data_IF_260636440952
#
_entry.id   IF_260636440952
#
_cell.length_a   1.000
_cell.length_b   1.000
_cell.length_c   1.000
_cell.angle_alpha   90.00
_cell.angle_beta   90.00
_cell.angle_gamma   90.00
#
_symmetry.space_group_name_H-M   'P 1'
#
loop_
_entity.id
_entity.type
_entity.pdbx_description
1 polymer ?
#
# COMPACT_ATOMS: atom_id res chain seq x y z
N UNK A 1 3.61 -21.13 -5.56
CA UNK A 1 2.21 -20.48 -5.89
C UNK A 1 2.38 -18.82 -5.26
N UNK A 2 1.68 -18.37 -6.14
CA UNK A 2 1.18 -16.73 -6.27
C UNK A 2 0.14 -16.36 -5.18
N UNK A 3 0.76 -15.38 -4.50
CA UNK A 3 0.35 -15.03 -3.41
C UNK A 3 0.22 -13.68 -3.25
N UNK A 4 -0.21 -12.78 -2.61
CA UNK A 4 -0.73 -11.02 -2.88
C UNK A 4 -1.61 -10.74 -1.43
N UNK A 5 -0.78 -9.69 -0.60
CA UNK A 5 -1.38 -9.27 -0.06
C UNK A 5 -2.09 -8.04 0.00
N UNK A 6 -2.78 -6.92 0.66
CA UNK A 6 -3.26 -5.90 0.63
C UNK A 6 -3.41 -5.01 1.98
N UNK A 7 -3.03 -4.14 2.41
CA UNK A 7 -2.96 -2.76 3.40
C UNK A 7 -3.09 -2.24 3.28
N UNK A 8 -3.22 -1.27 4.78
CA UNK A 8 -3.69 0.21 4.55
C UNK A 8 -2.52 0.70 6.00
N UNK A 9 -1.68 1.46 6.10
CA UNK A 9 -0.74 2.00 6.99
C UNK A 9 -1.01 3.47 7.22
N UNK A 10 -1.18 4.00 8.42
CA UNK A 10 -1.05 4.97 8.61
C UNK A 10 0.29 6.06 8.43
N UNK A 11 0.11 7.13 7.69
CA UNK A 11 1.66 7.56 7.62
C UNK A 11 1.39 9.04 8.36
N UNK A 12 0.36 9.58 9.01
CA UNK A 12 0.55 10.95 9.61
C UNK A 12 1.84 11.09 10.72
N UNK A 13 2.65 10.18 11.05
CA UNK A 13 3.61 10.19 11.75
C UNK A 13 5.18 10.66 11.04
N UNK A 14 5.16 9.43 9.77
CA UNK A 14 6.04 9.27 8.80
C UNK A 14 6.30 10.97 8.47
N UNK A 15 4.76 11.12 7.91
CA UNK A 15 4.73 12.99 7.28
C UNK A 15 5.58 14.07 7.82
N UNK A 16 4.92 14.05 9.56
CA UNK A 16 5.52 15.44 10.16
C UNK A 16 7.11 14.94 10.70
N UNK A 17 7.80 14.32 10.02
CA UNK A 17 9.22 14.39 10.26
C UNK A 17 9.71 14.06 8.86
N UNK A 18 11.15 14.62 8.58
CA UNK A 18 11.55 13.81 7.70
C UNK A 18 11.97 12.65 7.22
N UNK A 19 10.87 11.63 7.73
CA UNK A 19 11.49 10.24 8.16
C UNK A 19 11.13 9.53 6.62
N UNK A 20 11.40 9.61 5.41
CA UNK A 20 11.27 9.06 4.60
C UNK A 20 11.50 7.22 4.31
N UNK A 21 10.99 7.07 6.46
CA UNK A 21 11.89 5.59 6.51
C UNK A 21 10.66 4.15 6.05
N UNK A 22 9.10 4.92 6.19
CA UNK A 22 7.88 3.78 5.75
C UNK A 22 8.40 3.85 4.09
N UNK A 23 9.23 4.85 3.06
CA UNK A 23 9.50 4.53 2.33
C UNK A 23 11.01 3.63 1.80
N UNK A 24 11.50 3.82 2.81
CA UNK A 24 12.85 3.27 2.51
C UNK A 24 12.82 1.62 2.79
N UNK A 25 12.13 1.56 3.78
CA UNK A 25 11.51 -0.31 3.98
C UNK A 25 11.38 -0.53 2.61
N UNK A 26 10.41 0.14 2.04
CA UNK A 26 9.64 -0.72 0.76
C UNK A 26 10.49 -1.08 -0.56
N UNK A 27 11.50 -0.19 -0.85
CA UNK A 27 12.80 -0.46 -1.88
C UNK A 27 13.32 -1.43 -1.19
N UNK A 28 13.73 -1.82 -0.40
CA UNK A 28 14.21 -2.64 0.38
C UNK A 28 13.44 -4.30 0.53
N UNK A 29 12.37 -4.55 0.59
CA UNK A 29 11.43 -5.50 0.17
C UNK A 29 11.77 -6.26 -1.62
N UNK A 30 11.64 -5.29 -1.99
CA UNK A 30 11.50 -5.17 -3.73
C UNK A 30 13.59 -5.65 -3.94
N UNK A 31 14.68 -5.42 -3.22
CA UNK A 31 15.64 -5.58 -3.07
C UNK A 31 16.46 -7.15 -2.79
N UNK A 32 15.46 -7.42 -2.10
CA UNK A 32 15.93 -8.85 -0.98
C UNK A 32 15.88 -9.89 -2.48
N UNK A 33 15.95 -9.86 -4.06
CA UNK A 33 15.77 -10.87 -4.95
C UNK A 33 14.47 -11.66 -4.44
N UNK A 34 13.39 -11.92 -3.67
CA UNK A 34 12.56 -12.67 -3.31
C UNK A 34 11.40 -13.00 -4.61
N UNK A 35 11.49 -12.28 -5.86
CA UNK A 35 10.58 -12.44 -6.78
C UNK A 35 9.07 -11.68 -6.04
N UNK A 36 9.47 -10.57 -5.34
CA UNK A 36 8.50 -9.44 -4.68
C UNK A 36 7.74 -8.41 -5.76
N UNK A 37 6.91 -8.48 -6.63
CA UNK A 37 6.45 -6.71 -6.80
C UNK A 37 5.27 -6.31 -6.38
N UNK A 38 4.99 -4.79 -6.75
CA UNK A 38 4.04 -4.47 -5.58
C UNK A 38 4.13 -2.59 -6.00
N UNK A 39 2.55 -2.06 -5.67
CA UNK A 39 2.73 -0.86 -5.59
C UNK A 39 2.51 -0.63 -4.39
N UNK A 40 2.78 0.87 -3.91
CA UNK A 40 2.65 1.37 -2.46
C UNK A 40 2.05 3.22 -3.28
N UNK A 41 0.94 3.35 -2.60
CA UNK A 41 0.59 4.96 -3.17
C UNK A 41 0.16 5.86 -1.40
N UNK A 42 1.21 6.64 -1.26
CA UNK A 42 0.86 7.32 -0.19
C UNK A 42 0.48 9.06 -0.72
N UNK A 43 -0.87 9.26 0.41
CA UNK A 43 -1.32 10.27 0.40
C UNK A 43 -1.18 11.18 1.82
N UNK A 44 -1.34 12.20 1.36
CA UNK A 44 -0.89 13.64 2.26
C UNK A 44 -2.26 14.90 2.30
N UNK A 45 -2.93 14.50 3.46
CA UNK A 45 -3.89 15.83 3.20
C UNK A 45 -4.34 16.21 4.64
N UNK A 46 -5.23 17.30 5.01
CA UNK A 46 -5.53 17.62 6.17
C UNK A 46 -7.14 17.36 6.21
N UNK A 47 -7.42 16.62 7.26
CA UNK A 47 -8.86 15.94 8.21
C UNK A 47 -9.40 17.64 9.27
N UNK A 48 -10.45 17.48 9.51
CA UNK A 48 -10.90 17.75 10.33
C UNK A 48 -10.00 17.52 12.01
N UNK A 49 -9.42 16.76 12.08
CA UNK A 49 -8.91 16.16 13.03
C UNK A 49 -7.20 16.70 12.84
N UNK A 50 -6.77 17.39 11.62
CA UNK A 50 -5.50 17.65 11.73
C UNK A 50 -4.85 17.21 10.16
N UNK A 51 -3.38 16.85 10.11
CA UNK A 51 -2.88 16.05 9.62
C UNK A 51 -3.01 15.11 9.25
N UNK A 52 -3.64 14.44 8.27
CA UNK A 52 -3.58 12.89 7.46
C UNK A 52 -2.34 12.31 6.75
N UNK A 53 -2.01 11.44 7.02
CA UNK A 53 -1.40 9.97 6.06
C UNK A 53 -2.12 9.22 6.05
N UNK A 54 -2.20 8.67 4.95
CA UNK A 54 -2.62 6.90 4.14
C UNK A 54 -1.67 6.45 3.35
N UNK A 55 -1.53 5.63 3.69
CA UNK A 55 -0.54 4.28 2.66
C UNK A 55 -1.95 3.47 2.39
N UNK A 56 -1.47 3.11 0.91
CA UNK A 56 -2.29 1.78 0.50
C UNK A 56 -1.27 0.81 -0.33
N UNK A 57 -0.88 -0.08 -0.05
CA UNK A 57 0.01 -0.96 -0.50
C UNK A 57 -0.42 -2.27 -1.12
N UNK A 58 0.00 -3.02 -1.79
CA UNK A 58 0.49 -4.32 -2.30
C UNK A 58 1.25 -4.85 -2.28
N UNK A 59 1.31 -6.24 -1.96
CA UNK A 59 2.69 -6.76 -2.12
C UNK A 59 2.16 -8.33 -2.38
N UNK A 60 3.21 -8.37 -4.01
CA UNK A 60 2.40 -9.85 -4.87
C UNK A 60 3.84 -10.94 -5.04
N UNK A 61 4.00 -11.76 -4.78
CA UNK A 61 4.92 -12.63 -5.06
C UNK A 61 4.59 -14.47 -4.52
N UNK A 62 5.76 -15.17 -4.84
CA UNK A 62 5.88 -16.19 -3.96
C UNK A 62 5.03 -16.05 -2.42
N UNK A 63 4.37 -17.39 -2.08
CA UNK A 63 3.26 -17.29 -0.83
C UNK A 63 4.55 -17.04 0.26
N UNK A 64 5.48 -18.08 0.03
CA UNK A 64 6.79 -17.42 1.64
C UNK A 64 7.23 -16.55 1.56
N UNK A 65 7.72 -15.33 0.54
CA UNK A 65 8.45 -13.90 0.45
C UNK A 65 7.15 -13.32 1.22
N UNK A 66 6.10 -13.11 0.39
CA UNK A 66 4.85 -12.01 0.96
C UNK A 66 4.54 -12.53 2.50
N UNK A 67 4.56 -14.03 2.75
CA UNK A 67 4.29 -13.96 4.61
C UNK A 67 5.66 -13.36 5.22
N UNK A 68 6.71 -13.61 4.76
CA UNK A 68 7.60 -12.89 5.07
C UNK A 68 8.32 -11.49 5.56
N UNK A 69 7.39 -11.17 4.14
CA UNK A 69 7.43 -9.88 4.23
C UNK A 69 6.81 -9.15 5.58
N UNK A 70 5.08 -9.80 5.18
CA UNK A 70 3.99 -9.31 6.26
C UNK A 70 4.83 -9.43 7.87
N UNK A 71 5.42 -10.61 7.97
CA UNK A 71 6.04 -11.03 9.80
C UNK A 71 6.88 -9.82 9.67
N UNK A 72 7.71 -9.48 8.64
CA UNK A 72 8.76 -8.25 9.11
C UNK A 72 8.17 -6.91 9.27
N UNK A 73 6.89 -6.63 8.60
CA UNK A 73 5.96 -5.02 8.65
C UNK A 73 5.64 -5.53 9.85
N UNK A 74 5.07 -6.36 10.49
CA UNK A 74 4.09 -6.98 11.72
C UNK A 74 4.86 -6.36 12.74
N UNK A 75 6.19 -7.14 13.05
CA UNK A 75 7.59 -6.44 13.90
C UNK A 75 7.76 -5.06 14.25
N UNK A 76 7.32 -4.12 13.27
CA UNK A 76 8.10 -2.74 13.24
C UNK A 76 6.60 -2.11 14.09
N UNK A 77 7.15 -2.05 15.36
CA UNK A 77 5.93 -1.29 16.39
C UNK A 77 5.79 0.20 16.41
N UNK A 78 6.43 0.77 15.14
CA UNK A 78 5.72 2.23 15.03
C UNK A 78 5.09 1.82 13.86
N UNK A 79 4.27 0.90 13.44
CA UNK A 79 3.75 1.22 11.92
C UNK A 79 2.43 0.30 12.48
N UNK A 80 1.72 1.09 12.22
CA UNK A 80 -0.06 0.35 12.55
C UNK A 80 -0.31 0.22 11.17
N UNK A 81 -0.47 -1.22 11.03
CA UNK A 81 -0.79 -1.78 9.89
C UNK A 81 -2.13 -2.36 9.99
N UNK A 82 -3.32 -2.01 8.93
CA UNK A 82 -4.63 -2.53 8.69
C UNK A 82 -4.69 -3.20 7.43
N UNK A 83 -4.58 -4.42 7.89
CA UNK A 83 -4.64 -5.97 6.67
C UNK A 83 -5.88 -6.01 6.22
N UNK A 84 -6.39 -6.15 4.82
CA UNK A 84 -7.30 -6.20 4.11
C UNK A 84 -7.54 -7.38 3.41
N UNK A 85 -6.94 -7.84 3.03
CA UNK A 85 -6.61 -9.15 1.97
C UNK A 85 -5.53 -9.95 2.10
N UNK A 86 -5.33 -11.25 2.58
CA UNK A 86 -4.02 -11.75 2.10
C UNK A 86 -4.84 -13.33 1.01
N UNK A 87 -4.22 -13.68 -0.04
CA UNK A 87 -4.62 -14.65 -0.79
C UNK A 87 -4.02 -15.37 -1.87
N UNK A 88 -4.15 -16.45 -2.37
CA UNK A 88 -3.61 -16.93 -3.67
C UNK A 88 -4.30 -16.40 -4.59
N UNK A 89 -3.57 -16.01 -5.99
CA UNK A 89 -3.69 -15.46 -6.96
C UNK A 89 -2.94 -16.69 -7.92
N UNK A 90 -3.70 -16.16 -9.15
CA UNK A 90 -3.05 -16.43 -10.43
C UNK A 90 -2.26 -15.59 -11.44
N UNK A 91 -2.49 -14.59 -11.19
CA UNK A 91 -1.69 -13.35 -11.64
C UNK A 91 -1.09 -12.31 -10.73
N UNK A 92 -0.44 -11.27 -11.33
CA UNK A 92 0.41 -10.43 -10.76
C UNK A 92 -0.51 -9.00 -10.69
N UNK A 93 -0.74 -8.35 -10.33
CA UNK A 93 -1.75 -7.02 -10.91
C UNK A 93 -0.01 -5.65 -11.33
N UNK A 94 0.59 -6.35 -10.75
CA UNK A 94 1.85 -4.98 -10.81
C UNK A 94 3.14 -5.97 -11.28
N UNK A 95 3.15 -7.08 -12.01
CA UNK A 95 4.08 -7.40 -13.38
C UNK A 95 4.95 -6.69 -13.14
N UNK A 96 6.38 -6.75 -13.51
CA UNK A 96 7.28 -6.13 -13.95
C UNK A 96 7.65 -4.47 -13.09
N UNK A 97 7.28 -4.45 -11.77
CA UNK A 97 6.92 -3.41 -11.15
C UNK A 97 7.93 -3.97 -9.50
N UNK A 98 9.48 -4.16 -9.76
CA UNK A 98 10.06 -4.59 -8.65
C UNK A 98 9.61 -4.03 -7.26
N UNK A 99 9.42 -2.43 -7.47
CA UNK A 99 8.33 -1.89 -6.19
C UNK A 99 7.92 -0.49 -7.57
N UNK A 100 6.71 -0.23 -7.22
CA UNK A 100 6.43 0.70 -7.55
C UNK A 100 5.78 1.45 -6.62
N UNK A 101 6.01 3.25 -6.25
CA UNK A 101 5.85 4.17 -5.53
C UNK A 101 5.22 5.37 -6.09
N UNK A 102 4.23 5.81 -5.44
CA UNK A 102 3.06 7.27 -6.19
C UNK A 102 3.07 8.16 -4.82
N UNK A 103 3.72 9.55 -4.64
CA UNK A 103 3.12 10.42 -3.90
C UNK A 103 2.02 11.36 -4.51
N UNK A 104 0.90 11.01 -3.74
CA UNK A 104 -0.46 11.84 -4.20
C UNK A 104 -0.55 13.10 -3.58
N UNK A 105 -0.74 13.98 -3.96
CA UNK A 105 -0.71 15.60 -3.39
C UNK A 105 -2.16 15.59 -3.42
N UNK A 106 -2.62 15.75 -2.65
CA UNK A 106 -4.20 16.14 -2.49
C UNK A 106 -4.74 17.61 -3.15
N UNK A 107 -3.64 18.94 -2.57
CA UNK A 107 -3.65 19.96 -3.25
C UNK A 107 -3.88 19.86 -5.17
N UNK A 108 -3.33 18.52 -5.30
CA UNK A 108 -3.83 18.23 -7.07
C UNK A 108 -4.63 17.42 -7.20
N UNK A 109 -5.13 16.59 -6.11
CA UNK A 109 -6.44 15.85 -6.25
C UNK A 109 -7.40 16.40 -5.29
N UNK A 110 -7.95 16.92 -4.79
CA UNK A 110 -8.72 17.75 -3.55
C UNK A 110 -9.92 16.13 -3.48
N UNK A 111 -10.55 15.65 -4.59
CA UNK A 111 -11.65 14.57 -4.33
C UNK A 111 -11.06 13.51 -3.60
N UNK A 112 -9.67 13.15 -3.92
CA UNK A 112 -9.38 12.14 -2.83
C UNK A 112 -9.28 12.02 -1.80
N UNK A 113 -9.78 13.43 -1.05
CA UNK A 113 -9.99 14.00 0.10
C UNK A 113 -10.56 12.55 1.33
N UNK A 114 -11.35 12.08 0.50
CA UNK A 114 -12.59 11.33 1.00
C UNK A 114 -12.52 9.82 0.96
N UNK A 115 -10.74 9.74 0.74
CA UNK A 115 -9.99 8.24 1.41
C UNK A 115 -10.24 8.54 2.52
N UNK A 116 -9.69 9.04 3.10
CA UNK A 116 -9.46 9.37 4.60
C UNK A 116 -10.84 9.20 5.59
N UNK A 117 -11.91 9.08 4.71
CA UNK A 117 -13.60 8.84 5.41
C UNK A 117 -13.94 6.95 4.81
N UNK A 118 -12.80 6.28 4.37
CA UNK A 118 -13.29 4.86 3.60
C UNK A 118 -13.46 4.42 5.49
N UNK A 119 -14.14 3.21 5.40
CA UNK A 119 -15.06 2.74 6.41
C UNK A 119 -14.23 1.35 5.88
N UNK A 120 -13.21 1.03 7.10
CA UNK A 120 -11.85 0.30 7.20
C UNK A 120 -12.69 -1.42 7.39
N UNK A 121 -14.13 -1.20 8.24
CA UNK A 121 -14.80 -2.43 8.67
C UNK A 121 -15.32 -2.67 7.34
N UNK A 122 -16.13 -2.00 6.42
CA UNK A 122 -16.88 -2.11 5.45
C UNK A 122 -15.51 -2.87 4.26
N UNK A 123 -14.55 -2.91 4.26
CA UNK A 123 -13.49 -3.02 3.41
C UNK A 123 -13.42 -4.54 4.11
N UNK A 124 -13.53 -4.34 5.56
CA UNK A 124 -12.82 -6.10 5.99
C UNK A 124 -14.04 -7.17 5.60
N UNK A 125 -15.34 -6.70 5.94
CA UNK A 125 -16.37 -7.66 5.80
C UNK A 125 -16.41 -8.23 4.27
N UNK A 126 -15.97 -7.50 3.49
CA UNK A 126 -15.46 -8.13 2.18
C UNK A 126 -14.49 -8.05 1.49
N UNK A 127 -13.49 -8.74 1.82
CA UNK A 127 -11.89 -8.76 1.39
C UNK A 127 -11.68 -8.69 0.73
N UNK A 128 -12.33 -9.84 -0.42
CA UNK A 128 -11.96 -9.90 -1.65
C UNK A 128 -12.48 -8.57 -2.48
N UNK A 129 -12.99 -7.96 -2.07
CA UNK A 129 -13.97 -6.98 -2.95
C UNK A 129 -13.19 -5.40 -2.53
N UNK A 130 -13.02 -5.18 -1.34
CA UNK A 130 -11.94 -4.60 -0.42
C UNK A 130 -10.21 -4.44 -1.54
N UNK A 131 -10.04 -5.63 -1.67
CA UNK A 131 -8.93 -5.45 -2.11
C UNK A 131 -8.54 -5.05 -3.48
N UNK A 132 -9.76 -5.73 -4.23
CA UNK A 132 -10.23 -5.18 -5.98
C UNK A 132 -10.32 -3.96 -5.80
N UNK A 133 -10.89 -3.27 -4.92
CA UNK A 133 -11.24 -1.63 -5.04
C UNK A 133 -9.72 -0.73 -4.76
N UNK A 134 -8.92 -1.14 -3.51
CA UNK A 134 -7.35 -0.50 -3.60
C UNK A 134 -6.47 -1.10 -4.58
N UNK A 135 -6.46 -1.74 -5.39
CA UNK A 135 -6.01 -2.12 -6.41
C UNK A 135 -6.51 -1.45 -7.47
N UNK A 136 -7.60 -1.01 -7.90
CA UNK A 136 -7.90 -0.29 -8.88
C UNK A 136 -7.95 0.97 -8.99
N UNK A 137 -7.98 1.14 -7.64
CA UNK A 137 -7.44 2.43 -7.23
C UNK A 137 -5.64 2.91 -7.38
N UNK A 138 -4.98 2.07 -6.86
CA UNK A 138 -4.10 2.13 -7.09
C UNK A 138 -3.04 2.30 -8.65
N UNK A 139 -4.15 1.67 -9.48
CA UNK A 139 -3.42 1.31 -10.95
C UNK A 139 -4.14 2.52 -11.61
N UNK A 140 -4.59 3.50 -11.04
CA UNK A 140 -4.67 4.48 -11.82
C UNK A 140 -4.08 5.80 -11.70
N UNK A 141 -2.46 5.08 -10.72
CA UNK A 141 -1.54 6.05 -10.51
C UNK A 141 -0.55 5.64 -11.56
N UNK A 142 -0.57 4.14 -12.03
CA UNK A 142 0.15 3.75 -13.03
C UNK A 142 0.42 4.40 -14.47
N UNK A 143 0.22 5.80 -14.61
CA UNK A 143 0.15 6.11 -15.75
C UNK A 143 1.00 6.54 -16.45
N UNK A 144 2.31 6.88 -15.56
CA UNK A 144 3.14 7.54 -16.29
C UNK A 144 4.82 6.02 -16.43
N UNK A 145 4.34 5.00 -16.02
CA UNK A 145 5.70 4.14 -16.02
C UNK A 145 5.53 3.37 -17.22
N UNK A 146 4.69 3.66 -18.89
CA UNK A 146 5.10 3.13 -20.26
C UNK A 146 5.57 4.43 -21.08
N UNK A 147 6.28 5.71 -20.52
CA UNK A 147 6.83 6.62 -21.59
C UNK A 147 8.33 6.64 -20.98
#
# INVERSE_FOLDING_TARGET
MLYYTVYLSDASSALNQEKNDILLDQLRLGDQGHDLSGMIACIKGVSIKGLKGLCIQVIEGPKYAVQEAITILELDPYRECEWIYSGETVFRNFSGLNSAYEYINLDVYPALGQIFELNLEALKLNPGLGAKVLISFLKKFLKDADR
#
